data_IF_777562906377
#
_entry.id   IF_777562906377
#
_cell.length_a   1.000
_cell.length_b   1.000
_cell.length_c   1.000
_cell.angle_alpha   90.00
_cell.angle_beta   90.00
_cell.angle_gamma   90.00
#
_symmetry.space_group_name_H-M   'P 1'
#
loop_
_entity.id
_entity.type
_entity.pdbx_description
1 polymer ?
#
# COMPACT_ATOMS: atom_id res chain seq x y z
N UNK A 1 17.83 15.84 -22.00
CA UNK A 1 16.07 15.87 -21.24
C UNK A 1 16.17 14.59 -21.34
N UNK A 2 16.73 14.00 -20.04
CA UNK A 2 16.21 12.22 -20.15
C UNK A 2 15.86 12.28 -18.78
N UNK A 3 14.03 12.04 -18.94
CA UNK A 3 13.70 11.37 -17.74
C UNK A 3 13.96 10.59 -17.07
N UNK A 4 14.41 10.84 -15.68
CA UNK A 4 14.58 9.83 -14.68
C UNK A 4 13.38 9.07 -14.01
N UNK A 5 12.54 8.62 -14.97
CA UNK A 5 11.29 7.96 -14.79
C UNK A 5 11.24 6.33 -13.93
N UNK A 6 12.47 6.14 -13.26
CA UNK A 6 12.38 5.01 -12.56
C UNK A 6 12.09 5.18 -10.93
N UNK A 7 12.36 6.00 -10.45
CA UNK A 7 11.84 6.55 -9.01
C UNK A 7 13.02 5.77 -8.28
N UNK A 8 13.61 5.06 -8.54
CA UNK A 8 14.75 3.94 -7.72
C UNK A 8 15.82 4.57 -8.01
N UNK A 9 16.70 4.76 -6.82
CA UNK A 9 18.09 5.65 -6.43
C UNK A 9 19.12 4.92 -7.54
N UNK A 10 20.17 5.70 -8.29
CA UNK A 10 21.14 5.30 -9.08
C UNK A 10 22.15 4.42 -8.34
N UNK A 11 22.41 4.21 -6.99
CA UNK A 11 23.22 3.40 -6.18
C UNK A 11 22.59 2.55 -6.03
N UNK A 12 21.32 2.26 -6.27
CA UNK A 12 20.89 0.96 -6.35
C UNK A 12 20.28 0.14 -7.45
N UNK A 13 20.23 0.85 -8.49
CA UNK A 13 20.75 0.27 -9.77
C UNK A 13 21.58 0.19 -10.30
N UNK A 14 22.56 0.36 -9.60
CA UNK A 14 24.19 0.02 -9.80
C UNK A 14 24.49 -1.37 -8.94
N UNK A 15 23.73 -1.44 -7.76
CA UNK A 15 24.54 -2.61 -6.88
C UNK A 15 23.06 -4.03 -7.41
N UNK A 16 22.49 -3.43 -7.69
CA UNK A 16 21.39 -4.57 -8.18
C UNK A 16 21.97 -4.90 -9.45
N UNK A 17 22.27 -4.06 -10.36
CA UNK A 17 23.20 -4.37 -11.86
C UNK A 17 24.38 -5.07 -11.73
N UNK A 18 24.84 -5.15 -10.74
CA UNK A 18 26.77 -5.28 -10.38
C UNK A 18 26.53 -6.88 -9.83
N UNK A 19 25.38 -7.12 -8.92
CA UNK A 19 25.22 -8.44 -8.45
C UNK A 19 24.76 -9.34 -9.26
N UNK A 20 23.45 -8.78 -10.36
CA UNK A 20 23.14 -9.31 -10.90
C UNK A 20 24.19 -10.33 -12.06
N UNK A 21 24.70 -9.51 -12.60
CA UNK A 21 25.71 -9.13 -13.93
C UNK A 21 27.28 -10.68 -13.15
N UNK A 22 26.58 -10.93 -12.04
CA UNK A 22 27.45 -12.06 -11.99
C UNK A 22 27.05 -13.25 -11.47
N UNK A 23 25.53 -13.47 -11.72
CA UNK A 23 24.54 -14.72 -11.57
C UNK A 23 25.18 -15.62 -13.16
N UNK A 24 25.37 -16.99 -13.28
CA UNK A 24 25.87 -17.92 -14.47
C UNK A 24 24.17 -17.35 -14.96
N UNK A 25 22.84 -17.92 -14.19
CA UNK A 25 21.42 -17.99 -15.20
C UNK A 25 21.07 -16.82 -15.41
N UNK A 26 21.46 -15.53 -15.90
CA UNK A 26 21.05 -14.46 -15.45
C UNK A 26 20.26 -14.75 -17.42
N UNK A 27 18.77 -14.65 -17.35
CA UNK A 27 17.79 -14.54 -18.94
C UNK A 27 18.88 -13.21 -19.22
N UNK A 28 19.24 -13.52 -20.25
CA UNK A 28 19.97 -12.75 -21.97
C UNK A 28 18.91 -12.36 -22.78
N UNK A 29 18.52 -11.38 -23.98
CA UNK A 29 17.96 -11.55 -24.79
C UNK A 29 18.82 -12.10 -25.65
N UNK A 30 17.90 -12.82 -26.60
CA UNK A 30 18.68 -13.64 -27.46
C UNK A 30 19.45 -12.78 -28.86
N UNK A 31 19.58 -11.34 -28.78
CA UNK A 31 20.38 -10.68 -29.54
C UNK A 31 21.11 -10.18 -28.93
N UNK A 32 21.52 -10.11 -27.78
CA UNK A 32 22.88 -10.12 -26.85
C UNK A 32 24.05 -11.52 -26.72
N UNK A 33 22.97 -12.37 -26.82
CA UNK A 33 23.82 -14.11 -26.56
C UNK A 33 24.25 -14.14 -28.34
N UNK A 34 24.05 -13.95 -29.15
CA UNK A 34 24.18 -14.47 -30.74
C UNK A 34 25.69 -14.18 -30.88
N UNK A 35 26.32 -13.01 -30.32
CA UNK A 35 27.48 -13.16 -30.65
C UNK A 35 28.62 -13.64 -29.35
N UNK A 36 27.98 -15.30 -28.58
CA UNK A 36 28.83 -15.61 -27.63
C UNK A 36 28.79 -15.08 -26.81
N UNK A 37 29.61 -15.69 -25.27
CA UNK A 37 29.68 -15.25 -24.04
C UNK A 37 29.61 -13.74 -24.15
N UNK A 38 28.39 -13.12 -22.93
CA UNK A 38 28.26 -11.57 -22.73
C UNK A 38 28.95 -11.69 -21.52
N UNK A 39 30.33 -10.76 -21.44
CA UNK A 39 31.32 -10.45 -20.45
C UNK A 39 30.20 -9.41 -19.53
N UNK A 40 30.51 -9.70 -18.05
CA UNK A 40 29.96 -9.13 -16.85
C UNK A 40 29.60 -7.84 -17.34
N UNK A 41 30.26 -7.33 -17.49
CA UNK A 41 30.23 -5.61 -18.38
C UNK A 41 29.20 -5.12 -18.92
N UNK A 42 28.65 -5.97 -19.79
CA UNK A 42 27.74 -5.67 -21.12
C UNK A 42 26.29 -5.99 -19.90
N UNK A 43 26.59 -7.51 -19.36
CA UNK A 43 25.32 -8.17 -18.51
C UNK A 43 24.91 -7.21 -17.49
N UNK A 44 25.62 -5.96 -16.72
CA UNK A 44 25.74 -5.45 -15.96
C UNK A 44 24.80 -3.98 -16.60
N UNK A 45 25.37 -3.46 -17.65
CA UNK A 45 24.67 -2.30 -18.22
C UNK A 45 23.36 -2.82 -18.64
N UNK A 46 22.79 -3.93 -19.95
CA UNK A 46 21.34 -4.09 -19.78
C UNK A 46 20.66 -4.36 -19.06
N UNK A 47 21.27 -4.88 -17.47
CA UNK A 47 20.11 -5.14 -16.10
C UNK A 47 19.83 -3.29 -16.17
N UNK A 48 21.18 -2.73 -15.55
CA UNK A 48 20.71 -1.16 -15.41
C UNK A 48 19.76 -0.47 -15.89
N UNK A 49 20.02 -0.47 -17.76
CA UNK A 49 19.07 -0.45 -18.91
C UNK A 49 17.62 -0.53 -18.67
N UNK A 50 17.49 -1.80 -18.39
CA UNK A 50 15.97 -2.29 -18.28
C UNK A 50 15.00 -1.78 -17.14
N UNK A 51 15.83 -1.83 -16.15
CA UNK A 51 15.89 -1.26 -14.67
C UNK A 51 15.14 0.00 -14.58
N UNK A 52 15.63 0.79 -15.63
CA UNK A 52 15.52 2.08 -15.25
C UNK A 52 14.55 2.77 -16.16
N UNK A 53 14.43 1.26 -17.31
CA UNK A 53 13.64 1.77 -18.44
C UNK A 53 11.98 1.58 -18.22
N UNK A 54 11.97 0.46 -17.63
CA UNK A 54 11.34 -0.58 -17.43
C UNK A 54 11.00 -1.71 -16.29
N UNK A 55 10.42 -0.88 -15.12
CA UNK A 55 11.13 -2.00 -13.83
C UNK A 55 9.56 -2.88 -13.91
N UNK A 56 8.60 -3.15 -14.55
CA UNK A 56 7.96 -3.65 -14.42
C UNK A 56 8.06 -5.10 -15.12
N UNK A 57 8.78 -5.14 -16.70
CA UNK A 57 9.60 -6.38 -17.69
C UNK A 57 10.76 -6.74 -16.79
N UNK A 58 11.15 -5.56 -16.38
CA UNK A 58 12.53 -5.87 -14.83
C UNK A 58 11.88 -7.41 -13.72
N UNK A 59 11.02 -6.53 -13.43
CA UNK A 59 10.71 -7.78 -11.95
C UNK A 59 9.95 -9.18 -12.83
N UNK A 60 9.51 -9.00 -14.08
CA UNK A 60 8.92 -10.20 -14.47
C UNK A 60 9.91 -11.40 -14.59
N UNK A 61 10.95 -10.49 -15.15
CA UNK A 61 12.29 -11.41 -15.59
C UNK A 61 13.07 -11.69 -14.54
N UNK A 62 13.97 -10.29 -13.81
CA UNK A 62 15.14 -10.77 -12.78
C UNK A 62 14.16 -10.69 -11.38
N UNK A 63 12.91 -10.28 -10.65
CA UNK A 63 12.47 -10.64 -10.09
C UNK A 63 12.78 -11.61 -8.86
N UNK A 64 12.44 -12.73 -9.05
CA UNK A 64 13.49 -14.41 -8.34
C UNK A 64 14.29 -13.93 -7.93
N UNK A 65 15.44 -13.38 -8.15
CA UNK A 65 16.87 -13.05 -8.14
C UNK A 65 16.85 -12.10 -7.36
N UNK A 66 16.06 -11.06 -6.99
CA UNK A 66 16.21 -9.81 -5.96
C UNK A 66 16.08 -10.67 -4.30
N UNK A 67 16.75 -9.85 -3.45
CA UNK A 67 15.88 -9.86 -1.79
C UNK A 67 14.86 -9.19 -1.57
N UNK A 68 14.79 -9.39 -0.45
CA UNK A 68 13.06 -8.41 0.48
C UNK A 68 13.82 -7.56 0.26
N UNK A 69 15.17 -6.58 0.75
CA UNK A 69 15.22 -5.45 0.66
C UNK A 69 15.53 -5.08 -0.61
N UNK A 70 16.13 -5.21 -1.57
CA UNK A 70 15.92 -4.89 -2.58
C UNK A 70 14.35 -4.57 -3.42
N UNK A 71 13.70 -5.65 -3.28
CA UNK A 71 12.23 -5.32 -3.78
C UNK A 71 11.75 -4.42 -3.05
N UNK A 72 12.06 -3.50 -1.41
CA UNK A 72 11.54 -2.61 -0.97
C UNK A 72 11.65 -0.91 -1.87
N UNK A 73 12.52 -1.25 -2.50
CA UNK A 73 12.99 0.28 -3.30
C UNK A 73 12.04 0.36 -4.53
N UNK A 74 11.20 -0.59 -4.81
CA UNK A 74 10.01 -0.71 -5.87
C UNK A 74 8.70 -0.26 -5.58
N UNK A 75 8.51 -0.37 -3.94
CA UNK A 75 7.47 0.11 -3.60
C UNK A 75 6.95 1.21 -3.60
N UNK A 76 7.66 1.84 -4.23
CA UNK A 76 6.96 3.43 -4.32
C UNK A 76 6.35 3.59 -5.83
N UNK A 77 6.91 2.36 -6.57
CA UNK A 77 6.32 2.04 -8.33
C UNK A 77 5.45 1.74 -8.14
N UNK A 78 4.73 1.08 -6.96
CA UNK A 78 3.26 0.55 -6.74
C UNK A 78 2.19 1.19 -7.74
N UNK A 79 2.30 2.37 -7.89
CA UNK A 79 1.23 2.80 -8.80
C UNK A 79 1.30 2.79 -9.90
N UNK A 80 2.15 1.76 -10.67
CA UNK A 80 2.31 0.66 -11.86
C UNK A 80 1.45 -0.42 -11.80
N UNK A 81 0.46 -0.95 -12.57
CA UNK A 81 0.06 -1.79 -12.32
C UNK A 81 1.05 -2.90 -12.61
N UNK A 82 1.73 -2.91 -13.35
CA UNK A 82 2.49 -4.41 -13.90
C UNK A 82 3.56 -4.66 -12.71
N UNK A 83 4.11 -3.32 -11.86
CA UNK A 83 4.55 -3.44 -10.65
C UNK A 83 4.43 -3.82 -9.67
N UNK A 84 2.92 -3.78 -9.38
CA UNK A 84 2.04 -3.83 -8.57
C UNK A 84 1.99 -5.68 -8.29
N UNK A 85 1.34 -5.92 -9.47
CA UNK A 85 1.58 -7.69 -9.70
C UNK A 85 2.10 -8.20 -9.55
N UNK A 86 3.46 -7.69 -9.89
CA UNK A 86 4.94 -8.95 -10.01
C UNK A 86 5.33 -8.76 -8.38
N UNK A 87 5.41 -7.18 -7.43
CA UNK A 87 5.83 -7.30 -6.27
C UNK A 87 5.30 -8.85 -5.53
N UNK A 88 3.62 -8.55 -5.82
CA UNK A 88 2.19 -9.59 -4.71
C UNK A 88 2.72 -10.72 -5.59
N UNK A 89 2.81 -11.07 -6.45
CA UNK A 89 3.59 -12.57 -7.12
C UNK A 89 4.62 -13.15 -6.42
N UNK A 90 5.50 -11.96 -6.57
CA UNK A 90 7.15 -12.61 -5.72
C UNK A 90 6.69 -12.53 -4.19
N UNK A 91 6.06 -11.55 -3.65
CA UNK A 91 5.77 -12.00 -1.84
C UNK A 91 4.82 -13.45 -1.90
N UNK A 92 3.88 -13.37 -2.87
CA UNK A 92 2.92 -14.87 -2.33
C UNK A 92 4.18 -15.97 -2.53
N UNK A 93 5.15 -15.94 -3.64
CA UNK A 93 6.03 -17.29 -4.19
C UNK A 93 6.79 -17.45 -2.86
N UNK A 94 7.35 -16.31 -2.58
CA UNK A 94 8.09 -16.30 -0.82
C UNK A 94 7.45 -16.36 0.10
N UNK A 95 5.97 -17.03 0.68
CA UNK A 95 5.68 -16.66 1.76
C UNK A 95 4.94 -15.54 1.96
N UNK A 96 5.67 -14.20 1.73
CA UNK A 96 6.14 -13.27 2.58
C UNK A 96 4.80 -12.39 2.24
N UNK A 97 3.82 -12.57 1.55
CA UNK A 97 2.75 -12.59 2.15
C UNK A 97 1.80 -12.94 2.90
N UNK A 98 2.42 -13.02 3.92
CA UNK A 98 1.39 -12.82 5.28
C UNK A 98 0.16 -11.55 5.07
N UNK A 99 -0.13 -12.21 3.78
CA UNK A 99 -1.62 -11.47 3.37
C UNK A 99 -1.99 -9.95 3.94
N UNK A 100 -2.54 -8.98 3.35
CA UNK A 100 -3.43 -8.19 3.37
C UNK A 100 -4.49 -8.97 4.57
N UNK A 101 -4.87 -10.18 3.74
CA UNK A 101 -5.93 -10.91 4.82
C UNK A 101 -5.74 -11.82 5.72
N UNK A 102 -4.74 -11.39 6.22
CA UNK A 102 -4.15 -12.55 7.40
C UNK A 102 -3.83 -11.26 8.28
N UNK A 103 -3.90 -9.66 8.14
CA UNK A 103 -3.71 -8.48 9.10
C UNK A 103 -5.06 -8.37 9.33
N UNK A 104 -6.03 -8.36 8.61
CA UNK A 104 -7.41 -8.00 8.40
C UNK A 104 -7.99 -9.01 9.37
N UNK A 105 -8.04 -10.48 9.04
CA UNK A 105 -8.43 -11.43 9.44
C UNK A 105 -8.08 -11.31 11.10
N UNK A 106 -6.94 -10.88 11.19
CA UNK A 106 -6.43 -11.01 13.27
C UNK A 106 -7.07 -9.17 13.40
N UNK A 107 -7.15 -8.38 13.01
CA UNK A 107 -8.05 -7.91 13.29
C UNK A 107 -9.66 -7.71 13.66
N UNK A 108 -10.20 -8.68 12.64
CA UNK A 108 -11.75 -9.26 12.74
C UNK A 108 -11.97 -9.96 13.88
N UNK A 109 -10.81 -10.78 13.96
CA UNK A 109 -10.63 -11.66 15.39
C UNK A 109 -10.39 -10.65 16.91
N UNK A 110 -9.67 -10.02 17.09
CA UNK A 110 -9.37 -8.89 17.97
C UNK A 110 -10.82 -8.04 17.97
N UNK A 111 -11.59 -7.89 17.46
CA UNK A 111 -12.52 -7.29 16.99
C UNK A 111 -13.90 -7.82 17.29
N UNK A 112 -14.41 -9.46 17.36
CA UNK A 112 -15.14 -10.61 17.46
C UNK A 112 -15.01 -10.81 19.09
N UNK A 113 -13.24 -10.59 19.48
CA UNK A 113 -13.23 -10.91 20.73
C UNK A 113 -13.47 -9.79 21.61
N UNK A 114 -13.66 -8.83 21.37
CA UNK A 114 -13.65 -7.57 22.28
C UNK A 114 -15.20 -7.11 22.22
N UNK A 115 -15.77 -7.38 21.09
CA UNK A 115 -17.65 -7.47 20.99
C UNK A 115 -17.81 -8.51 22.39
N UNK A 116 -17.33 -10.14 21.89
CA UNK A 116 -17.99 -11.04 22.80
C UNK A 116 -17.52 -11.12 24.57
N UNK A 117 -16.38 -9.75 24.76
CA UNK A 117 -16.09 -9.67 25.98
C UNK A 117 -16.56 -8.49 26.91
N UNK A 118 -17.58 -7.89 25.71
CA UNK A 118 -18.38 -6.42 26.22
C UNK A 118 -17.48 -5.17 26.35
N UNK A 119 -16.24 -5.17 25.44
CA UNK A 119 -15.48 -3.85 25.25
C UNK A 119 -15.38 -3.38 23.91
N UNK A 120 -16.54 -3.55 23.40
CA UNK A 120 -17.02 -2.90 22.54
C UNK A 120 -16.83 -0.89 22.71
N UNK A 121 -16.91 -0.64 23.87
CA UNK A 121 -16.72 1.16 24.10
C UNK A 121 -15.94 1.45 23.52
N UNK A 122 -14.84 1.03 23.63
CA UNK A 122 -13.24 2.04 23.04
C UNK A 122 -13.32 1.97 21.43
N UNK A 123 -14.09 0.87 21.11
CA UNK A 123 -14.19 0.70 19.60
C UNK A 123 -15.14 1.78 19.02
N UNK A 124 -16.27 1.88 19.73
CA UNK A 124 -17.87 2.96 19.15
C UNK A 124 -16.84 4.30 19.76
N UNK A 125 -16.19 4.63 20.73
CA UNK A 125 -15.26 5.87 20.68
C UNK A 125 -14.71 6.38 19.95
N UNK A 126 -13.88 5.43 19.46
CA UNK A 126 -12.80 5.91 17.71
C UNK A 126 -14.17 6.04 17.12
N UNK A 127 -14.99 5.68 16.60
CA UNK A 127 -16.02 5.64 15.38
C UNK A 127 -16.94 6.69 15.98
N UNK A 128 -16.83 7.20 16.50
CA UNK A 128 -17.44 8.55 16.93
C UNK A 128 -16.79 9.85 16.87
N UNK A 129 -15.75 9.73 17.37
CA UNK A 129 -14.61 10.52 17.33
C UNK A 129 -14.13 10.48 15.78
N UNK A 130 -13.98 9.81 15.07
CA UNK A 130 -13.99 9.22 13.44
C UNK A 130 -15.09 10.38 12.78
N UNK A 131 -16.39 10.18 13.16
CA UNK A 131 -17.42 10.44 12.84
C UNK A 131 -17.51 12.07 12.99
N UNK A 132 -17.42 12.65 13.93
CA UNK A 132 -16.88 14.11 14.32
C UNK A 132 -16.09 14.80 13.47
N UNK A 133 -15.07 13.95 13.11
CA UNK A 133 -14.04 14.65 12.32
C UNK A 133 -14.02 14.56 11.10
N UNK A 134 -15.19 13.87 10.40
CA UNK A 134 -15.69 13.65 9.08
C UNK A 134 -14.54 12.76 8.23
N UNK A 135 -14.09 12.16 8.84
CA UNK A 135 -12.96 10.97 8.45
C UNK A 135 -13.53 9.79 7.92
N UNK A 136 -14.58 9.78 7.79
CA UNK A 136 -15.01 7.97 7.03
C UNK A 136 -15.11 8.27 5.64
N UNK A 137 -14.34 8.03 4.39
CA UNK A 137 -15.15 7.40 3.45
C UNK A 137 -16.37 7.42 3.06
N UNK A 138 -17.30 7.79 2.26
CA UNK A 138 -18.34 7.23 1.69
C UNK A 138 -19.37 8.26 2.22
N UNK A 139 -19.47 8.65 3.55
CA UNK A 139 -20.38 9.89 4.47
C UNK A 139 -20.22 11.21 4.03
N UNK A 140 -21.67 11.69 3.09
CA UNK A 140 -21.30 13.08 2.74
C UNK A 140 -22.16 14.31 4.12
N UNK A 141 -20.45 14.15 4.59
CA UNK A 141 -20.79 15.59 5.58
C UNK A 141 -21.10 16.67 5.27
N UNK A 142 -20.94 17.52 4.30
CA UNK A 142 -21.23 18.45 3.82
C UNK A 142 -22.94 18.47 4.01
N UNK A 143 -23.42 17.66 3.15
CA UNK A 143 -25.12 17.44 3.03
C UNK A 143 -25.41 17.05 4.75
N UNK A 144 -24.62 16.71 5.42
CA UNK A 144 -25.54 16.60 6.98
C UNK A 144 -25.17 18.05 7.65
N UNK A 145 -23.86 18.25 7.73
CA UNK A 145 -23.69 20.00 8.39
C UNK A 145 -24.44 20.95 7.44
N UNK A 146 -25.15 20.89 6.64
CA UNK A 146 -25.99 21.70 6.05
C UNK A 146 -27.54 21.51 6.06
N UNK A 147 -27.95 20.51 6.58
CA UNK A 147 -29.12 19.80 7.46
C UNK A 147 -29.78 20.38 8.77
N UNK A 148 -30.68 21.42 8.27
CA UNK A 148 -31.21 22.28 9.29
C UNK A 148 -32.31 21.34 10.19
N UNK A 149 -32.53 20.48 9.22
CA UNK A 149 -33.47 19.50 10.07
C UNK A 149 -32.84 19.19 11.47
N UNK A 150 -31.86 18.97 11.59
CA UNK A 150 -30.84 17.95 12.77
C UNK A 150 -30.63 19.18 13.37
N UNK A 151 -30.84 20.85 13.39
CA UNK A 151 -30.54 21.44 14.25
C UNK A 151 -32.37 21.67 15.35
N UNK A 152 -32.85 21.39 14.49
CA UNK A 152 -34.36 21.53 15.31
C UNK A 152 -34.40 20.73 15.88
N UNK A 153 -34.00 19.50 15.57
CA UNK A 153 -33.93 18.30 17.06
C UNK A 153 -33.29 18.22 18.26
N UNK A 154 -32.05 19.22 18.33
CA UNK A 154 -31.76 19.51 19.42
C UNK A 154 -32.41 21.12 19.92
N UNK A 155 -33.08 21.35 19.22
CA UNK A 155 -33.71 22.79 19.75
C UNK A 155 -34.94 22.55 20.39
N UNK A 156 -35.97 21.11 20.32
CA UNK A 156 -36.97 21.23 20.76
C UNK A 156 -35.96 19.93 22.30
N UNK A 157 -34.93 19.26 22.24
CA UNK A 157 -35.05 18.81 23.72
C UNK A 157 -34.21 19.93 24.63
N UNK A 158 -33.70 20.73 24.04
CA UNK A 158 -33.06 21.76 24.93
C UNK A 158 -34.54 22.83 25.69
N UNK A 159 -35.68 22.74 24.68
CA UNK A 159 -36.95 23.07 25.33
C UNK A 159 -37.19 22.41 26.57
N UNK A 160 -37.79 20.83 25.57
CA UNK A 160 -38.16 19.91 27.11
C UNK A 160 -37.33 19.97 28.18
N UNK A 161 -35.89 20.04 28.11
CA UNK A 161 -35.10 20.08 29.52
C UNK A 161 -35.31 21.19 30.17
N UNK A 162 -35.30 22.56 29.67
CA UNK A 162 -36.09 23.66 30.03
C UNK A 162 -36.83 23.88 30.80
N UNK A 163 -38.14 23.49 30.22
CA UNK A 163 -39.16 23.00 30.74
C UNK A 163 -39.38 22.35 32.52
N UNK A 164 -38.62 21.05 31.79
CA UNK A 164 -38.59 20.26 32.97
C UNK A 164 -38.03 20.45 34.34
N UNK A 165 -36.96 21.53 33.90
CA UNK A 165 -35.94 22.01 34.90
C UNK A 165 -36.81 23.22 35.60
N UNK A 166 -38.15 23.87 35.28
CA UNK A 166 -38.63 24.86 35.64
C UNK A 166 -39.30 24.25 36.10
N UNK A 167 -40.14 23.08 36.39
CA UNK A 167 -41.13 22.56 36.79
C UNK A 167 -41.18 21.44 37.93
N UNK A 168 -39.71 21.80 38.18
CA UNK A 168 -39.31 20.44 39.49
C UNK A 168 -38.59 21.23 40.92
N UNK A 169 -38.89 22.66 40.63
CA UNK A 169 -38.53 23.42 42.25
C UNK A 169 -39.94 23.96 42.72
#
# INVERSE_FOLDING_TARGET
MGQDRSGISGETVTSISGRLADLPDLRLPGQLTRNGEVGVAKRREYVAALLQRDPGVFLERHGEHLSANELMHFESLRSDHEVDFYLKALGDARGDSKSSALIRNRRLAHMQRLMAEGQEGALLDLMQQSFLAGHDPGIDYPAIDGDAELDEHWARLQAQDAEDRYFSD
#
